data_IF_221215708607
#
_entry.id   IF_221215708607
#
_cell.length_a   1.000
_cell.length_b   1.000
_cell.length_c   1.000
_cell.angle_alpha   90.00
_cell.angle_beta   90.00
_cell.angle_gamma   90.00
#
_symmetry.space_group_name_H-M   'P 1'
#
loop_
_entity.id
_entity.type
_entity.pdbx_description
1 polymer ?
#
# COMPACT_ATOMS: atom_id res chain seq x y z
N UNK A 1 -1.55 -11.63 -24.56
CA UNK A 1 -2.01 -11.43 -23.03
C UNK A 1 -2.46 -9.68 -23.05
N UNK A 2 -3.92 -9.84 -22.77
CA UNK A 2 -5.03 -8.37 -22.54
C UNK A 2 -4.68 -8.05 -20.97
N UNK A 3 -4.48 -6.85 -21.00
CA UNK A 3 -4.67 -6.12 -19.39
C UNK A 3 -5.79 -5.66 -19.70
N UNK A 4 -6.52 -5.68 -18.48
CA UNK A 4 -8.09 -5.09 -17.76
C UNK A 4 -7.52 -4.74 -16.70
N UNK A 5 -8.26 -3.32 -16.32
CA UNK A 5 -8.18 -3.14 -14.83
C UNK A 5 -10.07 -3.00 -14.50
N UNK A 6 -9.56 -2.96 -13.80
CA UNK A 6 -11.11 -3.03 -12.13
C UNK A 6 -10.87 -2.06 -11.60
N UNK A 7 -12.10 -1.11 -10.92
CA UNK A 7 -11.92 -0.08 -9.74
C UNK A 7 -12.87 0.68 -9.98
N UNK A 8 -12.90 1.24 -9.02
CA UNK A 8 -14.10 2.29 -9.11
C UNK A 8 -13.37 4.09 -9.14
N UNK A 9 -14.67 4.94 -9.79
CA UNK A 9 -14.39 6.45 -9.94
C UNK A 9 -15.61 6.98 -10.06
N UNK A 10 -15.62 8.18 -10.28
CA UNK A 10 -16.69 9.41 -10.36
C UNK A 10 -17.32 8.98 -11.58
N UNK A 11 -18.89 9.78 -11.95
CA UNK A 11 -19.09 9.02 -12.93
C UNK A 11 -18.40 9.43 -14.31
N UNK A 12 -18.04 11.03 -14.18
CA UNK A 12 -17.45 12.05 -15.48
C UNK A 12 -15.37 11.82 -15.32
N UNK A 13 -15.33 10.60 -14.36
CA UNK A 13 -13.98 10.65 -14.39
C UNK A 13 -13.15 9.66 -15.60
N UNK A 14 -12.30 10.14 -15.99
CA UNK A 14 -11.53 9.47 -17.61
C UNK A 14 -11.50 8.50 -17.29
N UNK A 15 -10.78 8.03 -16.18
CA UNK A 15 -9.90 6.75 -16.05
C UNK A 15 -11.35 5.58 -16.28
N UNK A 16 -12.45 6.07 -16.06
CA UNK A 16 -13.70 4.90 -16.10
C UNK A 16 -13.99 4.27 -17.68
N UNK A 17 -13.12 5.04 -18.84
CA UNK A 17 -12.86 4.82 -20.18
C UNK A 17 -11.34 3.76 -20.10
N UNK A 18 -11.00 3.51 -19.14
CA UNK A 18 -9.79 2.38 -18.89
C UNK A 18 -10.09 1.34 -18.20
N UNK A 19 -11.05 1.30 -17.20
CA UNK A 19 -11.16 0.16 -16.29
C UNK A 19 -12.95 -0.18 -16.86
N UNK A 20 -12.85 -1.81 -16.33
CA UNK A 20 -14.45 -1.92 -15.67
C UNK A 20 -14.36 -1.14 -14.41
N UNK A 21 -16.01 -0.47 -14.70
CA UNK A 21 -16.08 0.31 -13.26
C UNK A 21 -17.90 -0.07 -13.27
N UNK A 22 -18.52 -0.46 -11.69
CA UNK A 22 -19.61 -0.47 -11.16
C UNK A 22 -20.39 0.71 -12.04
N UNK A 23 -21.73 0.27 -11.88
CA UNK A 23 -22.71 1.47 -12.69
C UNK A 23 -23.10 2.29 -11.55
N UNK A 24 -22.61 2.46 -10.39
CA UNK A 24 -22.51 3.83 -9.28
C UNK A 24 -21.11 3.96 -9.47
N UNK A 25 -21.14 5.53 -8.82
CA UNK A 25 -20.05 6.29 -8.36
C UNK A 25 -19.49 6.30 -7.38
N UNK A 26 -18.23 6.41 -7.09
CA UNK A 26 -17.42 6.12 -5.95
C UNK A 26 -16.30 7.09 -5.95
N UNK A 27 -15.54 7.71 -5.01
CA UNK A 27 -14.13 8.53 -5.22
C UNK A 27 -12.97 7.22 -5.37
N UNK A 28 -12.21 7.82 -6.08
CA UNK A 28 -10.90 6.91 -6.81
C UNK A 28 -10.62 5.83 -5.85
N UNK A 29 -10.41 6.57 -4.28
CA UNK A 29 -9.21 5.89 -3.28
C UNK A 29 -10.65 5.09 -2.48
N UNK A 30 -12.11 5.11 -2.79
CA UNK A 30 -12.84 4.69 -1.70
C UNK A 30 -12.95 3.13 -1.29
N UNK A 31 -12.30 2.48 -2.29
CA UNK A 31 -11.74 1.08 -1.97
C UNK A 31 -11.18 0.74 -0.96
N UNK A 32 -10.19 1.69 0.00
CA UNK A 32 -9.69 1.71 0.88
C UNK A 32 -10.70 1.75 2.35
N UNK A 33 -11.82 2.38 2.15
CA UNK A 33 -12.88 2.14 2.82
C UNK A 33 -13.82 0.80 3.36
N UNK A 34 -13.42 0.32 3.74
CA UNK A 34 -14.82 -0.88 4.61
C UNK A 34 -15.90 -1.20 3.62
N UNK A 35 -16.74 -0.06 3.80
CA UNK A 35 -18.00 -0.50 3.01
C UNK A 35 -17.98 -0.44 1.73
N UNK A 36 -17.26 0.64 1.30
CA UNK A 36 -17.35 0.56 -0.62
C UNK A 36 -16.25 -0.46 -1.11
N UNK A 37 -15.22 -0.87 -0.46
CA UNK A 37 -14.74 -1.88 -0.95
C UNK A 37 -15.27 -3.36 -0.27
N UNK A 38 -15.91 -3.65 0.23
CA UNK A 38 -16.95 -4.96 0.58
C UNK A 38 -18.02 -5.38 -0.28
N UNK A 39 -18.75 -3.49 -0.91
CA UNK A 39 -19.74 -3.48 -2.07
C UNK A 39 -18.63 -4.22 -3.37
N UNK A 40 -17.83 -3.79 -3.43
CA UNK A 40 -16.97 -3.69 -4.91
C UNK A 40 -16.18 -5.31 -5.14
N UNK A 41 -15.96 -5.49 -3.77
CA UNK A 41 -15.69 -7.11 -3.68
C UNK A 41 -16.54 -7.96 -3.99
N UNK A 42 -17.79 -7.58 -3.26
CA UNK A 42 -18.83 -9.13 -3.05
C UNK A 42 -19.86 -8.41 -4.30
N UNK A 43 -20.11 -7.15 -4.41
CA UNK A 43 -21.14 -7.03 -5.44
C UNK A 43 -21.10 -7.24 -6.57
N UNK A 44 -19.70 -6.43 -7.41
CA UNK A 44 -19.31 -5.89 -8.58
C UNK A 44 -18.36 -6.78 -8.74
N UNK A 45 -17.14 -6.78 -8.61
CA UNK A 45 -16.02 -8.28 -8.83
C UNK A 45 -15.94 -9.17 -9.08
N UNK A 46 -16.69 -9.85 -9.00
CA UNK A 46 -17.05 -11.23 -9.07
C UNK A 46 -17.46 -11.43 -10.21
N UNK A 47 -18.63 -10.44 -11.02
CA UNK A 47 -19.55 -10.88 -12.09
C UNK A 47 -18.32 -9.89 -13.18
N UNK A 48 -17.74 -8.56 -12.90
CA UNK A 48 -17.10 -8.49 -13.96
C UNK A 48 -16.18 -9.10 -14.14
N UNK A 49 -15.30 -9.65 -13.39
CA UNK A 49 -14.19 -10.56 -13.62
C UNK A 49 -14.73 -12.33 -14.92
N UNK A 50 -15.82 -12.41 -14.44
CA UNK A 50 -16.56 -13.56 -15.59
C UNK A 50 -16.98 -12.90 -16.56
N UNK A 51 -17.59 -11.29 -16.65
CA UNK A 51 -18.08 -11.08 -17.82
C UNK A 51 -16.68 -11.09 -18.62
N UNK A 52 -15.73 -10.78 -18.21
CA UNK A 52 -14.34 -9.80 -18.92
C UNK A 52 -13.69 -11.69 -19.48
N UNK A 53 -14.40 -12.22 -18.48
CA UNK A 53 -13.49 -13.58 -19.16
C UNK A 53 -11.80 -13.46 -18.59
N UNK A 54 -11.91 -13.25 -17.20
CA UNK A 54 -10.69 -12.98 -16.46
C UNK A 54 -10.43 -14.29 -16.11
N UNK A 55 -8.96 -15.17 -16.16
CA UNK A 55 -7.94 -16.32 -16.09
C UNK A 55 -7.13 -15.93 -14.52
N UNK A 56 -6.78 -14.66 -14.44
CA UNK A 56 -5.51 -14.17 -13.50
C UNK A 56 -6.17 -13.04 -12.87
N UNK A 57 -6.69 -12.99 -11.87
CA UNK A 57 -6.95 -11.52 -10.95
C UNK A 57 -5.54 -11.19 -10.10
N UNK A 58 -5.03 -10.32 -10.37
CA UNK A 58 -4.23 -9.61 -9.39
C UNK A 58 -4.57 -8.43 -8.60
N UNK A 59 -4.72 -8.43 -7.17
CA UNK A 59 -5.26 -7.48 -6.77
C UNK A 59 -3.99 -6.77 -5.96
N UNK A 60 -3.66 -5.13 -6.40
CA UNK A 60 -2.85 -4.24 -5.80
C UNK A 60 -2.99 -3.67 -5.02
N UNK A 61 -3.48 -4.09 -3.92
CA UNK A 61 -4.01 -3.58 -2.31
C UNK A 61 -3.49 -4.63 -1.55
N UNK A 62 -3.11 -4.93 -0.44
CA UNK A 62 -2.99 -5.42 0.60
C UNK A 62 -4.26 -6.20 0.67
N UNK A 63 -5.36 -5.88 0.28
CA UNK A 63 -6.94 -6.96 0.16
C UNK A 63 -7.35 -6.79 -1.30
N UNK A 64 -8.49 -7.09 -1.24
CA UNK A 64 -9.02 -6.78 -3.10
C UNK A 64 -9.75 -7.47 -3.39
N UNK A 65 -9.63 -9.21 -2.82
CA UNK A 65 -9.84 -10.62 -3.76
C UNK A 65 -11.34 -10.54 -3.57
N UNK A 66 -11.76 -10.81 -4.67
CA UNK A 66 -13.51 -11.13 -4.50
C UNK A 66 -13.76 -11.96 -3.03
N UNK A 67 -14.93 -11.52 -2.69
CA UNK A 67 -16.10 -12.11 -1.19
C UNK A 67 -16.20 -13.73 -2.15
N UNK A 68 -16.57 -14.67 -1.42
CA UNK A 68 -17.41 -15.41 -1.42
C UNK A 68 -16.56 -17.01 -2.09
N UNK A 69 -17.41 -18.08 -2.86
CA UNK A 69 -16.62 -18.85 -3.67
C UNK A 69 -15.90 -18.33 -5.14
N UNK A 70 -14.76 -18.83 -4.69
CA UNK A 70 -13.81 -18.52 -6.46
C UNK A 70 -14.12 -19.23 -7.35
N UNK A 71 -14.56 -18.72 -8.54
CA UNK A 71 -14.74 -19.60 -9.69
C UNK A 71 -13.86 -20.71 -9.98
N UNK A 72 -13.89 -21.83 -10.84
CA UNK A 72 -13.42 -22.51 -11.06
C UNK A 72 -12.64 -22.11 -12.22
N UNK A 73 -11.65 -22.47 -12.58
CA UNK A 73 -10.33 -21.91 -13.31
C UNK A 73 -9.62 -20.33 -12.94
N UNK A 74 -10.58 -19.93 -12.06
CA UNK A 74 -9.81 -18.48 -11.88
C UNK A 74 -8.42 -18.54 -11.19
N UNK A 75 -7.34 -17.92 -11.18
CA UNK A 75 -6.33 -17.67 -9.81
C UNK A 75 -6.49 -15.88 -9.48
N UNK A 76 -5.64 -16.38 -8.29
CA UNK A 76 -5.69 -15.03 -7.78
C UNK A 76 -4.59 -14.88 -7.26
N UNK A 77 -3.72 -13.56 -7.35
CA UNK A 77 -2.91 -13.10 -7.11
C UNK A 77 -3.00 -12.06 -6.03
N UNK A 78 -2.26 -12.06 -4.53
CA UNK A 78 -2.37 -10.74 -4.09
C UNK A 78 -0.96 -10.41 -3.96
N UNK A 79 -0.58 -9.04 -4.25
CA UNK A 79 -0.20 -7.76 -3.80
C UNK A 79 0.20 -7.43 -2.70
N UNK A 80 0.77 -8.13 -1.69
CA UNK A 80 0.68 -7.38 -0.03
C UNK A 80 2.18 -6.65 -0.16
N UNK A 81 1.79 -5.51 0.28
CA UNK A 81 2.77 -4.59 0.48
C UNK A 81 3.57 -4.44 1.71
N UNK A 82 2.48 -4.04 3.00
CA UNK A 82 3.47 -4.46 4.23
C UNK A 82 1.80 -4.77 5.16
N UNK A 83 1.80 -4.77 6.13
CA UNK A 83 1.68 -5.36 7.28
C UNK A 83 1.70 -4.65 8.55
N UNK A 84 1.96 -3.00 8.30
CA UNK A 84 1.87 -2.30 9.35
C UNK A 84 0.43 -2.03 10.01
N UNK A 85 -0.37 -2.06 9.13
CA UNK A 85 -1.86 -2.06 10.13
C UNK A 85 -2.09 -3.05 10.73
N UNK A 86 -1.41 -4.20 10.93
CA UNK A 86 -1.51 -5.44 11.92
C UNK A 86 -0.61 -5.11 12.72
N UNK A 87 0.69 -4.87 12.20
CA UNK A 87 1.71 -4.88 13.48
C UNK A 87 1.77 -3.60 14.50
N UNK A 88 1.51 -2.47 14.01
CA UNK A 88 1.64 -1.03 14.59
C UNK A 88 0.35 -0.51 14.81
N UNK A 89 0.29 0.22 16.24
CA UNK A 89 -0.65 0.98 16.64
C UNK A 89 -0.58 2.10 16.50
N UNK A 90 -1.48 2.29 15.07
CA UNK A 90 -2.22 3.22 14.44
C UNK A 90 -2.55 4.61 15.49
N UNK A 91 -2.44 6.05 16.29
CA UNK A 91 -3.14 6.21 17.23
C UNK A 91 -4.02 7.06 16.45
N UNK A 92 -5.37 6.36 16.43
CA UNK A 92 -7.00 6.97 16.16
C UNK A 92 -6.87 7.82 17.20
N UNK A 93 -7.68 8.64 17.08
CA UNK A 93 -8.17 9.84 18.25
C UNK A 93 -8.99 8.87 19.50
N UNK A 94 -10.00 8.03 18.57
CA UNK A 94 -10.87 6.87 19.39
C UNK A 94 -9.97 5.27 19.27
N UNK A 95 -10.16 4.97 20.59
CA UNK A 95 -9.73 3.78 20.90
C UNK A 95 -10.83 2.66 20.21
N UNK A 96 -11.59 3.07 20.25
CA UNK A 96 -12.57 1.95 19.84
C UNK A 96 -12.82 2.07 18.35
N UNK A 97 -13.04 2.82 18.01
CA UNK A 97 -12.86 3.06 16.24
C UNK A 97 -11.42 2.21 15.62
N UNK A 98 -10.30 2.17 15.91
CA UNK A 98 -8.84 1.83 16.38
C UNK A 98 -9.47 0.13 15.88
N UNK A 99 -10.14 0.05 16.99
CA UNK A 99 -10.02 -1.61 17.14
C UNK A 99 -10.62 -2.38 16.38
N UNK A 100 -11.97 -1.63 16.11
CA UNK A 100 -12.76 -2.46 15.22
C UNK A 100 -12.44 -2.22 13.61
N UNK A 101 -11.39 -1.12 13.10
CA UNK A 101 -10.66 -1.14 11.36
C UNK A 101 -9.58 -2.20 11.88
N UNK A 102 -9.15 -2.09 12.69
CA UNK A 102 -8.18 -3.28 12.69
C UNK A 102 -8.13 -4.98 12.62
N UNK A 103 -9.52 -4.94 13.89
CA UNK A 103 -10.35 -5.97 13.12
C UNK A 103 -10.67 -6.61 12.45
N UNK A 104 -11.31 -5.84 11.09
CA UNK A 104 -11.65 -5.78 10.44
C UNK A 104 -10.74 -5.49 9.00
N UNK A 105 -9.57 -4.95 8.83
CA UNK A 105 -8.72 -4.89 7.89
C UNK A 105 -7.81 -6.13 8.19
N UNK A 106 -7.58 -7.00 9.53
CA UNK A 106 -7.24 -8.08 9.92
C UNK A 106 -8.48 -9.24 9.27
N UNK A 107 -9.40 -9.29 9.00
CA UNK A 107 -10.57 -10.39 8.74
C UNK A 107 -10.42 -10.37 6.99
N UNK A 108 -10.06 -8.48 6.40
CA UNK A 108 -9.88 -8.65 5.07
C UNK A 108 -8.78 -8.77 4.11
N UNK A 109 -7.66 -8.78 5.00
CA UNK A 109 -6.19 -9.61 4.94
C UNK A 109 -6.63 -10.80 4.98
N UNK A 110 -6.60 -11.41 6.03
CA UNK A 110 -7.02 -12.95 5.94
C UNK A 110 -7.46 -13.27 5.31
N UNK A 111 -8.54 -12.98 4.85
CA UNK A 111 -9.32 -13.51 3.74
C UNK A 111 -8.57 -13.54 2.59
N UNK A 112 -7.91 -12.32 1.97
CA UNK A 112 -7.55 -12.54 0.78
C UNK A 112 -6.42 -13.31 0.88
N UNK A 113 -5.47 -13.49 1.94
CA UNK A 113 -4.31 -14.32 2.23
C UNK A 113 -4.96 -15.62 1.86
N UNK A 114 -6.01 -16.00 2.82
CA UNK A 114 -6.16 -17.42 2.83
C UNK A 114 -6.45 -17.77 1.16
N UNK A 115 -7.70 -16.99 -0.04
CA UNK A 115 -7.99 -17.55 -1.52
C UNK A 115 -7.20 -16.99 -2.31
N UNK A 116 -6.07 -16.27 -2.10
CA UNK A 116 -4.89 -16.46 -3.10
C UNK A 116 -4.02 -17.51 -3.28
N UNK A 117 -3.93 -17.67 -4.55
CA UNK A 117 -2.85 -19.22 -5.04
C UNK A 117 -1.63 -18.19 -5.10
N UNK A 118 -1.22 -17.13 -5.27
CA UNK A 118 0.13 -16.23 -5.06
C UNK A 118 -0.44 -15.29 -4.22
N UNK A 119 1.38 -14.76 -3.44
CA UNK A 119 0.92 -13.46 -2.64
C UNK A 119 2.55 -13.13 -3.26
N UNK A 120 2.65 -11.92 -3.24
CA UNK A 120 3.63 -10.99 -3.76
C UNK A 120 4.19 -10.06 -2.66
N UNK A 121 5.39 -10.39 -2.27
CA UNK A 121 5.62 -9.20 -1.47
C UNK A 121 7.25 -8.58 -1.94
N UNK A 122 6.53 -7.34 -1.95
CA UNK A 122 8.25 -6.06 -2.36
C UNK A 122 9.68 -6.65 -1.78
N UNK A 123 9.83 -7.22 -0.60
CA UNK A 123 10.87 -7.84 0.04
C UNK A 123 10.23 -9.25 1.09
N UNK A 124 11.73 -9.77 1.23
CA UNK A 124 11.99 -10.84 1.82
C UNK A 124 11.38 -10.61 3.05
N UNK A 125 11.51 -9.35 4.07
CA UNK A 125 11.17 -8.90 5.29
C UNK A 125 9.55 -9.23 5.59
N UNK A 126 8.84 -8.50 4.27
CA UNK A 126 7.53 -8.65 4.59
C UNK A 126 6.79 -9.96 4.28
N UNK A 127 7.87 -11.05 3.70
CA UNK A 127 7.29 -12.70 3.69
C UNK A 127 7.43 -13.16 4.58
N UNK A 128 8.61 -12.83 5.66
CA UNK A 128 8.52 -13.73 6.79
C UNK A 128 7.79 -12.74 7.72
N UNK A 129 7.45 -11.46 7.84
CA UNK A 129 6.29 -11.23 8.80
C UNK A 129 4.66 -11.60 8.45
N UNK A 130 4.50 -11.70 7.33
CA UNK A 130 3.49 -12.27 6.42
C UNK A 130 3.55 -13.82 6.90
N UNK A 131 4.41 -15.02 6.57
CA UNK A 131 4.48 -16.16 7.28
C UNK A 131 4.43 -16.22 8.98
N UNK A 132 4.82 -15.41 9.82
CA UNK A 132 5.09 -15.19 10.89
C UNK A 132 3.69 -14.85 11.46
N UNK A 133 2.95 -13.88 11.01
CA UNK A 133 1.02 -13.82 11.42
C UNK A 133 0.29 -14.45 10.63
N UNK A 134 0.23 -15.00 9.62
CA UNK A 134 -0.47 -16.59 9.11
C UNK A 134 0.45 -17.45 8.33
N UNK A 135 1.22 -18.49 9.15
CA UNK A 135 1.94 -19.35 8.93
C UNK A 135 1.36 -20.47 7.60
N UNK A 136 0.03 -20.46 7.43
CA UNK A 136 -0.80 -21.40 6.03
C UNK A 136 -0.39 -20.82 5.08
N UNK A 137 0.02 -19.69 4.63
CA UNK A 137 0.49 -18.47 3.37
C UNK A 137 1.79 -19.25 3.04
N UNK A 138 2.92 -19.75 3.33
CA UNK A 138 3.73 -19.83 3.52
C UNK A 138 4.51 -20.40 2.23
N UNK A 139 3.89 -20.94 2.01
CA UNK A 139 3.90 -22.10 0.27
C UNK A 139 3.86 -21.34 -1.13
N UNK A 140 2.67 -19.94 -0.49
CA UNK A 140 2.10 -19.30 -1.58
C UNK A 140 3.03 -17.73 -1.74
N UNK A 141 3.83 -17.46 -0.88
CA UNK A 141 4.27 -15.91 -0.66
C UNK A 141 5.96 -16.55 -1.76
N UNK A 142 6.10 -15.38 -2.96
CA UNK A 142 6.78 -15.21 -3.62
C UNK A 142 7.52 -13.64 -3.29
N UNK A 143 8.89 -13.23 -3.05
CA UNK A 143 9.16 -11.76 -3.38
C UNK A 143 9.50 -11.37 -4.37
N UNK A 144 8.98 -10.58 -4.63
CA UNK A 144 8.83 -9.90 -6.14
C UNK A 144 9.36 -7.85 -6.04
N UNK A 145 10.26 -7.63 -5.84
CA UNK A 145 10.46 -6.42 -5.57
C UNK A 145 10.15 -5.07 -6.34
N UNK A 146 9.71 -4.32 -5.73
CA UNK A 146 8.98 -2.95 -6.34
C UNK A 146 9.72 -2.78 -7.40
N UNK A 147 9.28 -2.47 -8.83
CA UNK A 147 9.95 -1.88 -9.75
C UNK A 147 9.72 -0.25 -9.50
N UNK A 148 11.44 0.24 -10.13
CA UNK A 148 11.24 2.08 -9.78
C UNK A 148 12.26 1.60 -11.25
N UNK A 149 11.41 2.78 -12.28
CA UNK A 149 12.41 3.04 -13.27
C UNK A 149 13.32 3.86 -13.16
N UNK A 150 14.15 3.85 -13.73
CA UNK A 150 15.81 4.31 -13.70
C UNK A 150 15.58 5.38 -14.07
N UNK A 151 16.18 6.58 -13.02
CA UNK A 151 16.05 7.89 -13.38
C UNK A 151 16.94 8.32 -14.91
N UNK A 152 16.67 8.36 -15.68
CA UNK A 152 17.10 8.50 -17.22
C UNK A 152 17.44 10.27 -17.39
N UNK A 153 16.78 11.26 -16.90
CA UNK A 153 16.56 12.41 -16.98
C UNK A 153 18.26 13.13 -16.75
N UNK A 154 17.70 14.43 -16.97
CA UNK A 154 19.45 15.13 -16.18
C UNK A 154 18.93 15.75 -14.78
N UNK A 155 19.87 15.36 -13.65
CA UNK A 155 19.68 15.86 -12.49
C UNK A 155 19.26 17.70 -12.40
N UNK A 156 17.39 17.80 -12.06
CA UNK A 156 16.95 19.01 -11.28
C UNK A 156 18.10 20.18 -11.85
N UNK A 157 17.80 21.40 -11.80
CA UNK A 157 18.91 22.65 -10.92
C UNK A 157 17.87 22.90 -10.03
N UNK A 158 19.07 22.55 -8.56
CA UNK A 158 18.33 22.54 -7.59
C UNK A 158 19.44 24.08 -7.02
N UNK A 159 20.15 25.02 -8.00
CA UNK A 159 20.84 26.02 -7.47
C UNK A 159 19.94 27.17 -6.19
N UNK A 160 18.48 27.32 -6.71
CA UNK A 160 17.81 27.64 -5.94
C UNK A 160 17.29 27.33 -4.73
N UNK A 161 17.15 26.20 -4.18
CA UNK A 161 17.50 25.26 -3.23
C UNK A 161 18.17 26.07 -1.96
N UNK A 162 19.45 26.28 -2.19
CA UNK A 162 20.67 27.05 -1.79
C UNK A 162 21.37 25.88 -0.52
N UNK A 163 21.23 24.65 -0.91
CA UNK A 163 21.77 23.84 -0.41
C UNK A 163 22.75 23.69 0.31
N UNK A 164 22.77 23.17 1.49
CA UNK A 164 24.99 23.23 2.46
C UNK A 164 25.91 22.48 1.37
N UNK A 165 26.94 23.14 1.35
CA UNK A 165 27.91 22.07 0.40
C UNK A 165 28.05 20.36 0.59
N UNK A 166 27.88 20.24 1.83
CA UNK A 166 27.58 18.56 2.46
C UNK A 166 26.55 18.55 3.77
N UNK A 167 25.42 17.33 3.24
CA UNK A 167 24.11 17.58 4.09
C UNK A 167 24.11 16.19 4.23
N UNK A 168 22.91 15.92 4.89
CA UNK A 168 22.29 14.47 5.25
C UNK A 168 20.87 14.37 4.75
N UNK A 169 20.17 13.81 3.31
CA UNK A 169 19.54 13.97 2.87
C UNK A 169 17.95 13.10 3.58
N UNK A 170 17.35 13.71 3.92
CA UNK A 170 16.05 12.83 4.52
C UNK A 170 14.82 12.95 3.60
N UNK A 171 14.42 12.06 3.10
CA UNK A 171 13.22 12.12 2.33
C UNK A 171 11.92 11.05 3.31
N UNK A 172 10.59 12.18 3.29
CA UNK A 172 9.55 11.26 4.18
C UNK A 172 8.77 12.16 4.59
N UNK A 173 7.64 11.44 4.38
CA UNK A 173 6.36 12.30 5.55
C UNK A 173 6.61 12.15 7.02
N UNK A 174 6.04 12.83 8.32
CA UNK A 174 6.59 13.29 8.98
C UNK A 174 5.27 11.85 9.72
N UNK A 175 5.21 10.84 9.39
CA UNK A 175 4.18 9.74 9.92
C UNK A 175 4.90 8.74 10.80
N UNK A 176 4.44 8.32 11.91
CA UNK A 176 5.16 7.89 12.56
C UNK A 176 5.96 6.60 12.85
N UNK A 177 5.31 5.89 11.31
CA UNK A 177 6.04 4.76 10.91
C UNK A 177 7.36 4.87 10.54
N UNK A 178 7.69 6.12 9.84
CA UNK A 178 8.87 7.05 9.38
C UNK A 178 9.58 7.08 10.27
N UNK A 179 9.89 7.11 11.29
CA UNK A 179 10.61 7.53 12.24
C UNK A 179 11.50 8.60 12.37
N UNK A 180 11.31 9.41 11.52
CA UNK A 180 11.99 10.57 11.41
C UNK A 180 12.55 11.40 12.43
N UNK A 181 11.33 10.91 13.85
CA UNK A 181 11.95 11.96 15.36
C UNK A 181 13.33 11.25 15.81
N UNK A 182 13.27 10.49 15.93
CA UNK A 182 14.40 9.72 16.52
C UNK A 182 15.70 9.14 15.01
N UNK A 183 15.47 9.66 14.24
CA UNK A 183 17.00 10.41 12.90
C UNK A 183 17.33 11.55 13.53
N UNK A 184 16.40 12.70 14.00
CA UNK A 184 16.50 13.81 14.19
C UNK A 184 17.20 13.62 15.43
N UNK A 185 16.79 13.12 16.29
CA UNK A 185 17.21 13.41 17.88
C UNK A 185 18.77 12.55 17.72
N UNK A 186 19.01 11.20 16.78
CA UNK A 186 20.12 11.12 16.87
C UNK A 186 20.96 11.76 15.70
N UNK A 187 20.98 12.74 14.57
CA UNK A 187 21.77 13.83 14.51
C UNK A 187 22.07 14.66 15.02
N UNK A 188 21.47 15.19 15.71
CA UNK A 188 21.69 16.29 16.71
C UNK A 188 22.70 15.46 18.41
N UNK A 189 22.49 14.55 18.20
CA UNK A 189 23.73 13.70 19.28
C UNK A 189 24.74 13.75 18.76
N UNK A 190 24.72 13.85 17.46
CA UNK A 190 26.13 13.51 16.11
C UNK A 190 26.66 14.90 16.43
N UNK A 191 25.99 15.54 16.24
CA UNK A 191 26.17 17.41 15.89
C UNK A 191 26.68 17.54 17.24
N UNK A 192 26.32 17.00 18.58
CA UNK A 192 26.96 17.84 19.79
C UNK A 192 28.25 16.69 20.08
N UNK A 193 28.53 15.59 19.22
CA UNK A 193 29.84 15.07 19.67
C UNK A 193 30.85 14.97 18.79
N UNK A 194 30.61 15.22 17.57
CA UNK A 194 31.75 15.46 15.95
C UNK A 194 31.32 16.71 15.55
N UNK A 195 32.23 17.72 15.64
CA UNK A 195 32.49 19.27 14.92
C UNK A 195 32.13 19.41 13.74
N UNK A 196 32.43 17.82 12.39
CA UNK A 196 32.33 17.75 11.25
C UNK A 196 30.86 17.00 10.73
N UNK A 197 30.36 16.71 11.42
CA UNK A 197 28.83 16.58 11.32
C UNK A 197 28.09 17.26 10.27
N UNK A 198 27.80 16.46 9.33
CA UNK A 198 27.25 17.69 8.00
C UNK A 198 25.74 17.97 8.31
N UNK A 199 25.30 19.01 7.65
CA UNK A 199 23.62 19.68 8.22
C UNK A 199 22.63 18.13 7.70
N UNK A 200 21.66 18.50 8.03
CA UNK A 200 20.40 17.64 7.91
C UNK A 200 19.44 18.47 6.59
N UNK A 201 19.34 17.86 5.93
CA UNK A 201 18.12 18.42 4.71
C UNK A 201 16.84 17.40 4.88
N UNK A 202 15.88 17.81 5.23
CA UNK A 202 14.52 17.42 5.38
C UNK A 202 13.97 17.57 4.25
N UNK A 203 13.32 16.86 3.61
CA UNK A 203 12.23 16.89 2.55
C UNK A 203 11.10 15.47 2.55
N UNK A 204 9.82 16.53 2.62
CA UNK A 204 8.48 15.99 3.03
C UNK A 204 7.34 16.73 3.30
N UNK A 205 6.28 16.09 3.41
CA UNK A 205 5.35 17.49 3.73
C UNK A 205 4.79 17.33 5.52
N UNK A 206 3.98 18.29 5.70
CA UNK A 206 3.47 18.22 7.18
C UNK A 206 2.36 17.88 7.55
N UNK A 207 1.63 17.09 6.24
CA UNK A 207 0.24 16.59 6.97
C UNK A 207 0.61 15.37 7.04
N UNK A 208 0.36 14.41 8.55
CA UNK A 208 0.09 13.45 8.76
C UNK A 208 -1.41 13.16 7.94
N UNK A 209 -1.19 11.96 7.00
CA UNK A 209 -2.09 11.46 6.19
C UNK A 209 -3.85 11.57 7.17
N UNK A 210 -4.36 12.82 7.15
CA UNK A 210 -5.22 12.86 7.82
C UNK A 210 -6.70 11.60 7.55
N UNK A 211 -7.12 11.07 9.19
CA UNK A 211 -7.83 10.12 9.05
C UNK A 211 -9.44 10.77 8.39
#
# INVERSE_FOLDING_TARGET
MQLQLFGVAPYDHPVRRLIHAPRWAAPLDSVHRLPDRLRFEGAFLPGALRDAGIEIYVANINMGLPLGRKPAGMRYVLQLHDLFQLTQQNNHGSRLKARVYRFTDHVSIAWSLKVADQIWTPSQFTADEAARLFPAIRDKLRVVPLLIERFQGEPADITQLRLPQRYWLCVGTREPRKNIKWFVDAWQTARMQFADTPELVLVGGDEPLTE
#
